data_IF_548313804689
#
_entry.id   IF_548313804689
#
_cell.length_a   1.000
_cell.length_b   1.000
_cell.length_c   1.000
_cell.angle_alpha   90.00
_cell.angle_beta   90.00
_cell.angle_gamma   90.00
#
_symmetry.space_group_name_H-M   'P 1'
#
loop_
_entity.id
_entity.type
_entity.pdbx_description
1 polymer ?
#
# COMPACT_ATOMS: atom_id res chain seq x y z
N UNK A 1 -9.50 10.75 12.70
CA UNK A 1 -7.89 10.59 12.84
C UNK A 1 -7.15 10.19 12.17
N UNK A 2 -6.91 11.35 11.11
CA UNK A 2 -6.00 10.59 9.82
C UNK A 2 -4.47 9.96 9.79
N UNK A 3 -4.10 9.45 8.65
CA UNK A 3 -2.38 9.20 9.35
C UNK A 3 -1.66 10.29 9.06
N UNK A 4 -0.19 10.68 9.96
CA UNK A 4 -0.05 11.93 9.93
C UNK A 4 0.59 12.19 8.85
N UNK A 5 0.99 11.35 7.53
CA UNK A 5 1.63 12.03 6.31
C UNK A 5 0.73 12.25 5.46
N UNK A 6 -1.09 12.11 5.61
CA UNK A 6 -2.27 12.16 4.87
C UNK A 6 -2.69 14.24 5.68
N UNK A 7 -2.55 13.99 6.42
CA UNK A 7 -2.83 15.60 7.81
C UNK A 7 -1.60 16.26 7.31
N UNK A 8 -0.41 15.94 7.41
CA UNK A 8 0.57 16.93 6.32
C UNK A 8 0.58 17.29 4.95
N UNK A 9 -0.31 16.92 4.51
CA UNK A 9 -0.91 16.61 2.84
C UNK A 9 -1.43 17.87 2.67
N UNK A 10 -2.78 17.72 3.27
CA UNK A 10 -3.86 18.49 3.57
C UNK A 10 -3.35 20.07 4.14
N UNK A 11 -2.56 19.73 4.98
CA UNK A 11 -1.65 20.96 5.72
C UNK A 11 -1.04 21.86 4.26
N UNK A 12 -0.70 21.66 3.47
CA UNK A 12 0.26 21.96 2.16
C UNK A 12 1.69 21.88 3.18
N UNK A 13 1.91 21.15 4.37
CA UNK A 13 2.92 20.77 4.96
C UNK A 13 4.19 20.22 4.04
N UNK A 14 5.31 20.74 3.97
CA UNK A 14 6.36 20.36 3.24
C UNK A 14 7.15 19.40 3.93
N UNK A 15 8.20 18.49 3.55
CA UNK A 15 8.86 17.46 4.23
C UNK A 15 8.83 16.41 3.98
N UNK A 16 10.25 15.43 4.22
CA UNK A 16 10.55 13.88 4.26
C UNK A 16 9.48 12.96 4.68
N UNK A 17 8.92 12.49 3.98
CA UNK A 17 8.13 10.92 4.85
C UNK A 17 9.21 10.12 4.79
N UNK A 18 9.82 9.41 6.05
CA UNK A 18 10.64 8.41 6.01
C UNK A 18 9.60 7.04 6.39
N UNK A 19 9.53 5.75 6.11
CA UNK A 19 9.27 4.65 6.20
C UNK A 19 10.10 3.64 6.98
N UNK A 20 9.91 2.92 7.66
CA UNK A 20 10.66 1.57 7.32
C UNK A 20 10.18 0.45 7.38
N UNK A 21 10.07 -0.19 6.44
CA UNK A 21 10.07 -2.09 5.93
C UNK A 21 10.83 -3.31 6.96
N UNK A 22 10.50 -3.49 7.72
CA UNK A 22 11.15 -4.68 8.88
C UNK A 22 11.24 -5.57 8.32
N UNK A 23 10.65 -6.49 7.32
CA UNK A 23 10.95 -7.72 6.40
C UNK A 23 10.51 -7.98 5.16
N UNK A 24 10.83 -8.84 4.72
CA UNK A 24 11.29 -9.00 3.16
C UNK A 24 10.08 -9.41 2.29
N UNK A 25 8.93 -9.66 3.29
CA UNK A 25 7.47 -10.36 2.98
C UNK A 25 7.28 -11.37 2.64
N UNK A 26 8.57 -12.17 2.79
CA UNK A 26 8.87 -13.52 2.17
C UNK A 26 8.43 -14.48 3.09
N UNK A 27 7.79 -14.37 4.10
CA UNK A 27 6.84 -15.50 5.41
C UNK A 27 5.51 -14.93 4.86
N UNK A 28 4.93 -14.56 3.86
CA UNK A 28 3.63 -14.63 3.67
C UNK A 28 3.25 -14.57 2.42
N UNK A 29 4.17 -15.00 1.52
CA UNK A 29 3.71 -15.35 0.13
C UNK A 29 2.03 -16.43 -0.57
N UNK A 30 2.25 -16.89 0.89
CA UNK A 30 1.41 -18.20 0.75
C UNK A 30 0.17 -17.56 0.98
N UNK A 31 -0.02 -16.02 1.37
CA UNK A 31 -1.66 -15.25 1.42
C UNK A 31 -1.38 -14.23 0.66
N UNK A 32 -0.27 -13.73 0.43
CA UNK A 32 -0.18 -12.40 -0.37
C UNK A 32 -0.39 -11.96 -1.62
N UNK A 33 0.08 -13.48 -2.75
CA UNK A 33 -0.10 -13.60 -3.87
C UNK A 33 -1.51 -14.78 -3.96
N UNK A 34 -2.42 -15.26 -2.83
CA UNK A 34 -3.68 -16.10 -3.06
C UNK A 34 -4.99 -15.31 -2.73
N UNK A 35 -5.39 -14.71 -4.63
CA UNK A 35 -6.44 -14.10 -5.29
C UNK A 35 -7.72 -14.17 -3.34
N UNK A 36 -7.81 -15.95 -3.79
CA UNK A 36 -8.87 -16.35 -3.16
C UNK A 36 -8.94 -16.31 -1.48
N UNK A 37 -7.63 -16.55 -1.17
CA UNK A 37 -7.57 -16.07 0.56
C UNK A 37 -7.84 -14.36 0.14
N UNK A 38 -7.30 -13.61 -0.54
CA UNK A 38 -7.56 -11.87 -0.15
C UNK A 38 -8.87 -11.98 -0.61
N UNK A 39 -9.50 -12.24 -1.41
CA UNK A 39 -11.24 -12.19 -1.97
C UNK A 39 -11.89 -12.82 -0.38
N UNK A 40 -11.95 -13.86 0.34
CA UNK A 40 -12.04 -14.36 1.68
C UNK A 40 -12.30 -13.15 2.93
N UNK A 41 -10.81 -12.54 2.67
CA UNK A 41 -10.66 -12.02 3.94
C UNK A 41 -11.43 -10.50 3.24
N UNK A 42 -11.73 -10.11 2.36
CA UNK A 42 -12.31 -8.94 1.39
C UNK A 42 -11.57 -7.59 1.08
N UNK A 43 -10.35 -8.41 0.96
CA UNK A 43 -9.59 -7.40 0.01
C UNK A 43 -9.78 -7.74 -1.67
N UNK A 44 -9.35 -6.22 -2.36
CA UNK A 44 -9.86 -6.22 -3.35
C UNK A 44 -8.42 -5.34 -3.77
N UNK A 45 -7.33 -5.73 -4.23
CA UNK A 45 -5.77 -5.06 -5.08
C UNK A 45 -6.16 -4.29 -5.91
N UNK A 46 -7.03 -4.72 -6.90
CA UNK A 46 -7.37 -4.22 -8.38
C UNK A 46 -7.48 -2.82 -8.44
N UNK A 47 -7.98 -1.80 -7.72
CA UNK A 47 -7.88 -0.28 -7.85
C UNK A 47 -6.36 0.10 -7.08
N UNK A 48 -5.65 -0.91 -7.01
CA UNK A 48 -3.97 -0.17 -6.13
C UNK A 48 -3.05 -0.27 -6.93
N UNK A 49 -3.51 -1.71 -7.86
CA UNK A 49 -2.12 -2.45 -8.78
C UNK A 49 -2.35 -1.16 -9.85
N UNK A 50 -3.96 -0.81 -10.18
CA UNK A 50 -4.18 -0.22 -11.51
C UNK A 50 -3.40 1.66 -10.97
N UNK A 51 -3.20 2.04 -9.55
CA UNK A 51 -2.75 3.24 -9.33
C UNK A 51 -1.08 3.06 -9.60
N UNK A 52 -0.66 1.93 -9.42
CA UNK A 52 1.05 1.66 -8.90
C UNK A 52 1.16 1.65 -10.58
N UNK A 53 0.48 0.70 -11.71
CA UNK A 53 0.74 0.51 -13.32
C UNK A 53 0.96 1.56 -13.66
N UNK A 54 -0.25 2.93 -13.33
CA UNK A 54 -0.32 4.39 -13.70
C UNK A 54 0.69 5.00 -13.73
N UNK A 55 1.42 4.83 -12.20
CA UNK A 55 2.45 5.62 -11.44
C UNK A 55 3.82 5.05 -12.45
N UNK A 56 4.12 3.88 -12.32
CA UNK A 56 5.34 3.28 -12.69
C UNK A 56 5.77 3.71 -14.42
N UNK A 57 4.43 3.67 -15.14
CA UNK A 57 4.47 3.98 -16.14
C UNK A 57 4.49 2.52 -17.24
N UNK A 58 4.40 1.45 -16.55
CA UNK A 58 4.71 -0.11 -16.86
C UNK A 58 2.91 -0.20 -17.48
#
# INVERSE_FOLDING_TARGET
>A
MGCCAAGRREDGERGSVVTLLCDSGGRYQSRDYDDAWLAAEGLDLTPYTAELDAFLGT
#
